data_IF_089286510850
#
_entry.id   IF_089286510850
#
_cell.length_a   1.000
_cell.length_b   1.000
_cell.length_c   1.000
_cell.angle_alpha   90.00
_cell.angle_beta   90.00
_cell.angle_gamma   90.00
#
_symmetry.space_group_name_H-M   'P 1'
#
loop_
_entity.id
_entity.type
_entity.pdbx_description
1 polymer ?
#
# COMPACT_ATOMS: atom_id res chain seq x y z
N UNK A 1 12.67 -5.13 3.57
CA UNK A 1 11.47 -4.67 3.38
C UNK A 1 10.50 -5.58 5.12
N UNK A 2 10.42 -4.36 6.09
CA UNK A 2 9.84 -4.85 6.87
C UNK A 2 7.98 -4.17 6.76
N UNK A 3 7.55 -5.51 7.17
CA UNK A 3 6.27 -5.35 7.17
C UNK A 3 5.81 -4.79 8.21
N UNK A 4 4.43 -4.25 8.74
CA UNK A 4 3.41 -4.19 9.83
C UNK A 4 2.19 -4.00 9.55
N UNK A 5 1.67 -5.33 10.16
CA UNK A 5 0.38 -5.88 9.90
C UNK A 5 -0.24 -4.78 10.77
N UNK A 6 -2.04 -4.72 10.00
CA UNK A 6 -2.85 -3.65 11.22
C UNK A 6 -4.35 -4.39 10.74
N UNK A 7 -4.72 -4.96 11.89
CA UNK A 7 -5.96 -5.19 11.83
C UNK A 7 -6.97 -4.32 12.67
N UNK A 8 -7.58 -4.16 11.45
CA UNK A 8 -9.16 -3.01 11.82
C UNK A 8 -10.00 -3.79 12.28
N UNK A 9 -10.96 -3.01 13.33
CA UNK A 9 -11.96 -3.82 13.93
C UNK A 9 -13.31 -4.01 12.34
N UNK A 10 -13.66 -5.02 12.77
CA UNK A 10 -14.73 -5.52 11.69
C UNK A 10 -16.06 -4.02 11.60
N UNK A 11 -16.56 -3.77 9.91
CA UNK A 11 -17.09 -3.01 10.26
C UNK A 11 -16.65 -1.17 10.92
N UNK A 12 -15.38 -1.46 11.07
CA UNK A 12 -14.80 0.00 10.97
C UNK A 12 -14.58 0.80 9.91
N UNK A 13 -14.69 2.06 9.46
CA UNK A 13 -14.49 2.89 7.99
C UNK A 13 -13.10 2.45 7.64
N UNK A 14 -13.17 2.16 6.23
CA UNK A 14 -11.97 1.78 5.76
C UNK A 14 -10.76 2.88 5.86
N UNK A 15 -9.36 2.31 6.07
CA UNK A 15 -7.99 3.61 6.56
C UNK A 15 -7.95 4.48 5.90
N UNK A 16 -7.94 5.51 6.58
CA UNK A 16 -7.18 6.34 5.65
C UNK A 16 -5.47 6.19 5.96
N UNK A 17 -5.00 6.45 5.56
CA UNK A 17 -3.34 6.26 5.42
C UNK A 17 -2.60 7.64 5.09
N UNK A 18 -1.51 8.16 5.86
CA UNK A 18 -0.93 9.02 5.61
C UNK A 18 0.77 8.53 5.65
N UNK A 19 1.11 9.16 4.97
CA UNK A 19 3.27 9.48 4.60
C UNK A 19 3.43 9.51 6.14
N UNK A 20 4.45 8.31 6.46
CA UNK A 20 4.89 8.49 7.52
C UNK A 20 6.33 9.59 7.68
N UNK A 21 6.99 9.87 6.62
CA UNK A 21 7.78 10.58 6.55
C UNK A 21 7.20 12.06 6.40
N UNK A 22 6.21 12.60 5.40
CA UNK A 22 6.02 13.83 4.66
C UNK A 22 4.79 14.27 5.14
N UNK A 23 3.55 13.43 6.37
CA UNK A 23 2.48 13.52 6.59
C UNK A 23 1.29 13.65 5.22
N UNK A 24 1.74 13.83 4.33
CA UNK A 24 0.31 13.59 3.09
C UNK A 24 -0.13 12.43 3.57
N UNK A 25 -1.72 12.53 3.65
CA UNK A 25 -2.37 11.71 3.04
C UNK A 25 -2.31 10.73 1.65
N UNK A 26 -1.93 9.71 1.84
CA UNK A 26 -1.66 9.19 0.68
C UNK A 26 -2.69 7.93 0.11
N UNK A 27 -3.10 7.69 1.24
CA UNK A 27 -4.64 6.91 0.82
C UNK A 27 -5.91 7.34 1.46
N UNK A 28 -6.97 7.85 0.62
CA UNK A 28 -7.98 7.90 1.15
C UNK A 28 -9.19 6.95 1.07
N UNK A 29 -10.36 7.01 2.05
CA UNK A 29 -11.39 6.38 2.53
C UNK A 29 -12.02 6.20 1.09
N UNK A 30 -12.20 7.09 0.46
CA UNK A 30 -13.12 8.07 -0.65
C UNK A 30 -12.04 8.03 -1.70
N UNK A 31 -12.16 7.90 -2.97
CA UNK A 31 -11.75 8.11 -4.06
C UNK A 31 -10.11 7.48 -4.21
N UNK A 32 -9.18 8.01 -5.32
CA UNK A 32 -8.23 7.66 -5.88
C UNK A 32 -7.41 8.21 -5.17
N UNK A 33 -6.36 6.85 -5.09
CA UNK A 33 -5.14 7.53 -3.96
C UNK A 33 -4.08 8.75 -4.80
N UNK A 34 -3.21 9.23 -3.63
CA UNK A 34 -3.00 10.61 -3.83
C UNK A 34 -1.50 10.51 -3.65
N UNK A 35 -0.69 9.53 -4.04
CA UNK A 35 0.35 9.10 -3.17
C UNK A 35 2.07 10.07 -3.57
N UNK A 36 2.74 10.52 -2.55
CA UNK A 36 3.32 11.46 -2.29
C UNK A 36 4.70 10.65 -2.97
N UNK A 37 6.16 11.30 -3.22
CA UNK A 37 7.48 10.55 -3.86
C UNK A 37 7.36 9.24 -2.93
N UNK A 38 7.31 9.59 -1.28
CA UNK A 38 7.77 8.00 -0.65
C UNK A 38 7.48 7.38 -0.70
N UNK A 39 6.20 7.50 -1.57
CA UNK A 39 4.92 5.74 -1.57
C UNK A 39 5.79 5.34 -2.92
N UNK A 40 6.15 4.32 -2.74
CA UNK A 40 6.73 3.19 -3.91
C UNK A 40 5.54 2.22 -4.09
N UNK A 41 4.36 1.89 -3.78
CA UNK A 41 3.43 1.47 -4.17
C UNK A 41 2.42 1.47 -3.67
N UNK A 42 0.98 1.14 -4.07
CA UNK A 42 -0.11 0.76 -3.19
C UNK A 42 -0.82 -0.27 -3.73
N UNK A 43 -0.58 -1.52 -3.35
CA UNK A 43 -2.02 -2.68 -3.66
C UNK A 43 -3.08 -2.96 -3.24
N UNK A 44 -3.94 -3.16 -3.52
CA UNK A 44 -5.36 -3.45 -3.14
C UNK A 44 -5.62 -4.81 -3.48
N UNK A 45 -6.52 -5.65 -2.58
CA UNK A 45 -7.04 -6.48 -2.96
C UNK A 45 -7.93 -6.81 -3.79
N UNK A 46 -9.02 -6.06 -3.86
CA UNK A 46 -9.76 -5.99 -5.15
C UNK A 46 -9.35 -5.50 -6.28
N UNK A 47 -8.32 -4.76 -6.32
CA UNK A 47 -7.73 -3.42 -7.63
C UNK A 47 -6.28 -4.21 -7.79
N UNK A 48 -5.87 -4.97 -7.19
CA UNK A 48 -4.37 -5.53 -7.48
C UNK A 48 -3.80 -4.51 -7.23
N UNK A 49 -2.51 -3.88 -7.78
CA UNK A 49 -1.50 -3.13 -8.12
C UNK A 49 -2.56 -1.58 -8.55
N UNK A 50 -2.45 -0.76 -7.72
CA UNK A 50 -3.40 0.71 -7.61
C UNK A 50 -2.47 1.68 -7.78
N UNK A 51 -1.31 1.82 -7.65
CA UNK A 51 0.27 2.65 -7.75
C UNK A 51 1.50 1.93 -7.85
N UNK A 52 2.31 2.66 -8.69
CA UNK A 52 3.47 2.34 -8.32
C UNK A 52 4.60 3.59 -8.66
N UNK A 53 5.66 3.72 -8.20
CA UNK A 53 6.63 4.71 -8.49
C UNK A 53 7.34 4.25 -10.21
N UNK A 54 7.71 5.34 -10.78
CA UNK A 54 8.42 4.72 -11.24
C UNK A 54 9.71 3.71 -11.47
N UNK A 55 10.33 3.88 -10.55
CA UNK A 55 11.63 2.90 -10.39
C UNK A 55 11.24 1.63 -9.98
N UNK A 56 9.68 1.80 -9.04
CA UNK A 56 9.42 0.69 -9.06
C UNK A 56 8.02 -0.44 -10.18
N UNK A 57 8.11 0.89 -10.83
CA UNK A 57 6.91 0.23 -12.33
C UNK A 57 7.21 -0.55 -13.14
N UNK A 58 8.30 -0.75 -13.39
CA UNK A 58 8.82 -1.79 -14.99
C UNK A 58 9.09 -3.02 -13.72
N UNK A 59 9.68 -3.08 -12.93
CA UNK A 59 9.43 -4.24 -11.99
C UNK A 59 8.37 -4.81 -11.51
N UNK A 60 7.31 -4.60 -10.93
CA UNK A 60 5.93 -4.98 -10.52
C UNK A 60 4.90 -5.00 -11.57
N UNK A 61 5.19 -4.36 -13.24
CA UNK A 61 4.78 -4.70 -14.41
C UNK A 61 5.04 -6.05 -14.76
N UNK A 62 6.16 -6.66 -14.50
CA UNK A 62 6.33 -7.67 -14.56
C UNK A 62 5.52 -8.97 -13.98
N UNK A 63 5.43 -8.62 -12.49
CA UNK A 63 4.00 -9.33 -12.20
C UNK A 63 2.66 -10.05 -12.65
N UNK A 64 2.04 -8.90 -13.58
CA UNK A 64 1.04 -8.55 -14.21
C UNK A 64 -0.07 -8.50 -13.70
N UNK A 65 -1.35 -8.53 -13.88
CA UNK A 65 -2.53 -8.32 -13.53
C UNK A 65 -3.30 -9.12 -11.90
N UNK A 66 -2.25 -10.58 -12.04
CA UNK A 66 -2.53 -11.57 -10.68
C UNK A 66 -1.56 -10.80 -9.56
N UNK A 67 -0.44 -10.17 -9.72
CA UNK A 67 0.59 -10.03 -8.90
C UNK A 67 -0.35 -9.94 -7.08
N UNK A 68 0.09 -10.62 -6.11
CA UNK A 68 -0.18 -10.29 -5.11
C UNK A 68 0.39 -9.28 -4.52
N UNK A 69 -0.05 -8.55 -2.96
CA UNK A 69 1.17 -7.59 -2.01
C UNK A 69 2.48 -8.28 -2.15
N UNK A 70 2.44 -9.96 -1.27
CA UNK A 70 3.62 -10.35 -0.88
C UNK A 70 4.54 -10.60 -2.48
N UNK A 71 3.79 -10.67 -3.42
CA UNK A 71 5.10 -10.31 -4.99
C UNK A 71 5.22 -9.47 -4.71
N UNK A 72 4.52 -8.45 -4.55
CA UNK A 72 5.29 -6.72 -4.75
C UNK A 72 6.60 -6.61 -3.42
N UNK A 73 6.26 -6.84 -2.36
CA UNK A 73 7.06 -7.06 -1.80
C UNK A 73 8.25 -7.59 -1.76
N UNK A 74 7.92 -8.80 -1.85
CA UNK A 74 9.10 -9.72 -2.37
C UNK A 74 9.95 -9.14 -3.61
N UNK A 75 9.55 -8.40 -4.59
CA UNK A 75 10.28 -8.00 -6.05
C UNK A 75 10.59 -6.98 -5.45
N UNK A 76 10.30 -5.98 -5.07
CA UNK A 76 10.91 -4.20 -4.36
C UNK A 76 11.95 -4.31 -3.46
N UNK A 77 12.36 -5.47 -2.83
CA UNK A 77 12.55 -5.79 -1.46
C UNK A 77 14.19 -4.69 -1.59
N UNK A 78 13.98 -3.64 -0.53
CA UNK A 78 15.15 -2.80 -0.35
C UNK A 78 15.02 -2.85 1.03
N UNK A 79 16.17 -1.72 1.19
CA UNK A 79 17.29 -2.00 2.65
C UNK A 79 16.41 -0.69 3.14
N UNK A 80 15.61 0.04 2.56
CA UNK A 80 15.30 1.22 3.33
C UNK A 80 13.76 1.40 3.43
N UNK A 81 13.15 -0.17 3.12
CA UNK A 81 11.64 0.00 2.67
C UNK A 81 10.69 -0.77 4.21
N UNK A 82 9.43 0.13 4.16
CA UNK A 82 8.51 -0.75 4.80
C UNK A 82 7.31 -0.83 4.28
N UNK A 83 6.54 -1.65 4.18
CA UNK A 83 4.74 -2.04 4.28
C UNK A 83 4.03 -1.92 5.43
N UNK A 84 3.00 -0.67 5.52
CA UNK A 84 1.25 -1.10 5.69
C UNK A 84 0.77 -1.90 5.13
N UNK A 85 0.62 -3.73 5.93
CA UNK A 85 -0.19 -4.42 5.41
C UNK A 85 -2.19 -4.30 6.23
N UNK A 86 -2.66 -3.38 5.80
CA UNK A 86 -3.70 -2.99 6.42
C UNK A 86 -5.09 -4.39 6.05
N UNK A 87 -5.51 -4.56 7.16
CA UNK A 87 -6.68 -5.62 6.81
C UNK A 87 -7.74 -4.82 7.39
N UNK A 88 -8.96 -4.68 6.72
CA UNK A 88 -10.46 -4.27 7.16
C UNK A 88 -11.45 -4.89 6.18
N UNK A 89 -12.37 -4.73 7.00
CA UNK A 89 -13.78 -4.95 6.25
C UNK A 89 -15.46 -4.91 7.03
N UNK A 90 -16.40 -5.07 6.69
CA UNK A 90 -17.40 -5.19 7.13
C UNK A 90 -18.91 -6.11 5.75
N UNK A 91 -19.63 -5.70 5.69
CA UNK A 91 -21.03 -5.99 4.93
C UNK A 91 -21.36 -5.43 3.88
N UNK A 92 -21.36 -6.32 2.93
CA UNK A 92 -21.53 -5.87 1.35
C UNK A 92 -22.36 -8.06 1.14
N UNK A 93 -23.62 -7.80 0.99
CA UNK A 93 -24.19 -8.82 0.79
C UNK A 93 -23.74 -10.37 1.49
N UNK A 94 -23.07 -9.99 2.52
CA UNK A 94 -22.28 -10.86 3.37
C UNK A 94 -21.02 -10.58 4.29
N UNK A 95 -20.48 -11.37 4.99
CA UNK A 95 -19.43 -10.88 5.82
C UNK A 95 -18.04 -10.52 4.50
N UNK A 96 -17.40 -9.72 4.17
CA UNK A 96 -16.15 -9.71 3.57
C UNK A 96 -15.18 -8.31 4.11
N UNK A 97 -14.00 -9.13 3.80
CA UNK A 97 -12.41 -8.96 3.83
C UNK A 97 -11.70 -8.27 2.90
N UNK A 98 -11.13 -6.87 2.83
CA UNK A 98 -10.07 -6.45 1.97
C UNK A 98 -8.80 -6.27 3.06
N UNK A 99 -7.68 -5.97 1.85
CA UNK A 99 -6.55 -6.11 2.30
C UNK A 99 -5.70 -4.81 1.29
N UNK A 100 -5.08 -3.94 2.20
CA UNK A 100 -4.54 -2.98 1.42
C UNK A 100 -2.99 -2.70 1.93
N UNK A 101 -2.25 -2.56 0.68
CA UNK A 101 -0.88 -2.51 1.06
C UNK A 101 -0.07 -1.21 0.98
N UNK A 102 0.26 -0.87 1.90
CA UNK A 102 1.32 0.71 0.88
C UNK A 102 2.82 0.67 1.59
N UNK A 103 3.09 0.64 0.47
CA UNK A 103 4.97 0.52 0.99
C UNK A 103 5.55 1.75 0.25
N UNK A 104 6.27 2.29 1.51
CA UNK A 104 7.01 3.28 1.63
C UNK A 104 8.65 3.47 1.42
N UNK A 105 9.17 3.78 1.04
CA UNK A 105 10.92 3.93 1.35
C UNK A 105 11.19 5.37 2.01
N UNK A 106 11.81 5.42 3.12
CA UNK A 106 12.54 5.77 4.05
C UNK A 106 14.00 6.25 3.51
N UNK A 107 14.36 6.84 2.48
CA UNK A 107 15.30 7.40 2.36
C UNK A 107 15.57 8.95 2.67
N UNK A 108 16.93 8.67 3.92
CA UNK A 108 17.13 9.87 4.62
C UNK A 108 17.58 10.71 4.05
N UNK A 109 17.41 10.84 2.35
CA UNK A 109 18.59 12.16 2.14
C UNK A 109 17.56 13.19 1.10
N UNK A 110 15.65 12.55 0.77
CA UNK A 110 15.07 13.20 0.27
C UNK A 110 14.59 14.90 1.01
N UNK A 111 14.91 15.08 1.86
CA UNK A 111 14.34 16.65 2.55
C UNK A 111 16.12 17.08 2.21
N UNK A 112 16.35 17.94 0.68
CA UNK A 112 17.14 18.75 0.74
C UNK A 112 16.81 20.25 -0.43
#
# INVERSE_FOLDING_TARGET
>A
MRQIPLSMPFNAPPPAVFCPVCGKRVLSTEGAPTPCEHVVYIWHSDAGLVHAAAAAAHRLQQLGERCKAEDAAATLKAEHQFALDISYGGMACGPIWYQVQVGFDFHPEAAA
#
